data_IF_282603543618
#
_entry.id   IF_282603543618
#
_cell.length_a   1.000
_cell.length_b   1.000
_cell.length_c   1.000
_cell.angle_alpha   90.00
_cell.angle_beta   90.00
_cell.angle_gamma   90.00
#
_symmetry.space_group_name_H-M   'P 1'
#
loop_
_entity.id
_entity.type
_entity.pdbx_description
1 polymer ?
#
# COMPACT_ATOMS: atom_id res chain seq x y z
N UNK A 1 7.50 -39.82 15.91
CA UNK A 1 6.88 -39.39 14.53
C UNK A 1 7.66 -37.91 14.40
N UNK A 2 8.84 -37.89 14.28
CA UNK A 2 9.85 -36.36 13.82
C UNK A 2 9.12 -35.60 12.52
N UNK A 3 8.68 -34.37 13.30
CA UNK A 3 8.38 -33.63 12.24
C UNK A 3 9.16 -32.69 11.40
N UNK A 4 9.76 -32.74 10.19
CA UNK A 4 10.59 -32.43 9.27
C UNK A 4 9.94 -31.21 8.88
N UNK A 5 10.82 -29.74 9.93
CA UNK A 5 10.80 -28.18 9.49
C UNK A 5 11.78 -28.32 8.43
N UNK A 6 10.66 -27.89 7.14
CA UNK A 6 11.70 -27.79 5.84
C UNK A 6 11.78 -26.13 6.40
N UNK A 7 13.44 -25.60 6.30
CA UNK A 7 13.23 -23.97 6.29
C UNK A 7 13.14 -23.48 5.13
N UNK A 8 12.38 -22.82 4.76
CA UNK A 8 12.49 -22.01 3.66
C UNK A 8 13.23 -21.32 3.61
N UNK A 9 14.27 -21.39 2.92
CA UNK A 9 14.84 -20.37 2.66
C UNK A 9 14.93 -19.29 2.04
N UNK A 10 14.45 -17.80 2.05
CA UNK A 10 14.41 -16.37 1.66
C UNK A 10 15.62 -16.49 0.61
N UNK A 11 15.43 -17.28 -0.54
CA UNK A 11 15.88 -16.38 -1.40
C UNK A 11 15.58 -15.44 -2.14
N UNK A 12 16.51 -14.35 -2.16
CA UNK A 12 17.11 -13.03 -3.07
C UNK A 12 16.77 -13.47 -4.13
N UNK A 13 16.11 -14.19 -4.90
CA UNK A 13 16.55 -14.03 -6.58
C UNK A 13 16.04 -13.34 -7.10
N UNK A 14 16.40 -12.66 -7.88
CA UNK A 14 16.54 -11.77 -9.09
C UNK A 14 15.73 -12.82 -10.21
N UNK A 15 15.03 -11.94 -10.51
CA UNK A 15 14.14 -12.68 -11.14
C UNK A 15 14.85 -13.64 -13.24
N UNK A 16 14.60 -14.85 -13.24
CA UNK A 16 15.44 -15.69 -13.68
C UNK A 16 14.82 -15.81 -15.23
N UNK A 17 13.60 -15.12 -15.71
CA UNK A 17 12.72 -15.02 -16.90
C UNK A 17 12.55 -14.05 -17.46
N UNK A 18 12.33 -14.17 -18.48
CA UNK A 18 11.33 -12.58 -19.03
C UNK A 18 10.53 -12.37 -18.72
N UNK A 19 9.59 -13.75 -18.09
CA UNK A 19 7.99 -13.81 -17.89
C UNK A 19 8.28 -13.12 -16.55
N UNK A 20 9.00 -13.76 -15.63
CA UNK A 20 9.74 -12.62 -13.97
C UNK A 20 9.61 -10.96 -14.28
N UNK A 21 10.72 -11.28 -15.25
CA UNK A 21 11.27 -9.36 -14.94
C UNK A 21 9.90 -8.62 -16.21
N UNK A 22 9.02 -9.08 -16.66
CA UNK A 22 8.09 -8.83 -17.15
C UNK A 22 6.85 -8.33 -16.06
N UNK A 23 6.80 -9.22 -14.71
CA UNK A 23 5.54 -9.30 -13.97
C UNK A 23 5.83 -8.54 -13.43
N UNK A 24 7.80 -8.07 -12.38
CA UNK A 24 8.15 -7.43 -11.52
C UNK A 24 7.64 -5.82 -11.97
N UNK A 25 8.28 -5.51 -13.24
CA UNK A 25 8.12 -4.42 -13.69
C UNK A 25 6.04 -4.13 -14.06
N UNK A 26 5.05 -4.85 -13.94
CA UNK A 26 4.05 -4.74 -13.89
C UNK A 26 3.63 -4.57 -12.54
N UNK A 27 3.76 -4.84 -11.48
CA UNK A 27 4.20 -4.01 -9.95
C UNK A 27 4.47 -3.16 -9.91
N UNK A 28 5.83 -2.70 -10.02
CA UNK A 28 6.14 -1.07 -9.94
C UNK A 28 5.23 0.01 -10.54
N UNK A 29 4.63 -0.71 -11.78
CA UNK A 29 3.52 0.42 -12.35
C UNK A 29 2.48 0.45 -11.60
N UNK A 30 2.66 -0.36 -10.93
CA UNK A 30 0.85 -0.44 -10.51
C UNK A 30 0.69 -0.12 -8.93
N UNK A 31 1.90 0.15 -8.05
CA UNK A 31 1.86 0.26 -6.77
C UNK A 31 3.12 1.74 -6.85
N UNK A 32 2.61 2.97 -6.65
CA UNK A 32 3.28 4.17 -6.52
C UNK A 32 2.96 4.47 -4.58
N UNK A 33 5.06 4.93 -4.30
CA UNK A 33 5.09 5.46 -2.56
C UNK A 33 4.80 7.01 -3.10
N UNK A 34 4.29 7.76 -2.34
CA UNK A 34 4.41 9.19 -1.61
C UNK A 34 5.60 8.97 -0.78
N UNK A 35 6.44 9.44 -0.56
CA UNK A 35 7.26 9.90 0.20
C UNK A 35 7.64 10.95 0.71
N UNK A 36 7.67 11.34 2.17
CA UNK A 36 8.17 12.42 2.37
C UNK A 36 8.21 12.31 4.26
N UNK A 37 8.80 13.42 4.87
CA UNK A 37 8.63 13.82 6.11
C UNK A 37 7.01 14.28 6.29
N UNK A 38 6.97 14.65 7.74
CA UNK A 38 5.35 15.16 7.96
C UNK A 38 5.22 16.38 7.95
N UNK A 39 4.03 16.96 6.67
CA UNK A 39 3.99 18.07 6.24
C UNK A 39 4.55 18.32 5.41
N UNK A 40 4.41 17.10 4.45
CA UNK A 40 5.19 18.08 3.04
C UNK A 40 4.26 17.90 1.66
N UNK A 41 3.46 17.76 2.26
CA UNK A 41 2.12 17.83 1.25
C UNK A 41 1.29 16.51 0.97
N UNK A 42 2.26 15.54 1.12
CA UNK A 42 2.09 14.02 0.48
C UNK A 42 0.23 13.64 0.48
N UNK A 43 -0.70 13.55 1.67
CA UNK A 43 -1.91 13.70 1.86
C UNK A 43 -2.83 14.65 0.66
N UNK A 44 -2.31 16.02 0.63
CA UNK A 44 -3.09 16.56 -0.45
C UNK A 44 -2.68 16.38 -1.83
N UNK A 45 -1.28 15.27 -1.88
CA UNK A 45 -0.81 14.90 -3.45
C UNK A 45 -2.06 13.93 -3.71
N UNK A 46 -2.36 12.84 -2.53
CA UNK A 46 -2.96 11.91 -2.48
C UNK A 46 -4.62 12.16 -2.98
N UNK A 47 -4.88 13.09 -2.26
CA UNK A 47 -6.46 13.48 -2.70
C UNK A 47 -6.12 14.25 -3.65
N UNK A 48 -6.09 14.48 -4.40
CA UNK A 48 -5.45 15.22 -5.50
C UNK A 48 -5.50 14.11 -6.62
N UNK A 49 -4.71 12.45 -6.41
CA UNK A 49 -4.64 11.58 -7.35
C UNK A 49 -6.11 10.93 -7.06
N UNK A 50 -6.59 10.66 -6.42
CA UNK A 50 -7.84 9.92 -5.68
C UNK A 50 -9.04 10.69 -6.64
N UNK A 51 -8.92 12.06 -6.22
CA UNK A 51 -10.15 13.13 -7.53
C UNK A 51 -9.92 13.02 -8.88
N UNK A 52 -8.50 12.85 -8.86
CA UNK A 52 -8.61 12.70 -10.45
C UNK A 52 -8.38 10.67 -11.03
N UNK A 53 -8.47 10.03 -10.34
CA UNK A 53 -8.64 8.85 -10.84
C UNK A 53 -10.35 8.46 -10.69
N UNK A 54 -11.03 9.17 -10.02
CA UNK A 54 -12.74 9.22 -10.65
C UNK A 54 -12.79 9.91 -11.90
N UNK A 55 -12.42 10.89 -12.34
CA UNK A 55 -12.89 11.74 -13.62
C UNK A 55 -12.10 10.71 -14.77
N UNK A 56 -11.45 9.39 -14.10
CA UNK A 56 -10.63 8.61 -15.27
C UNK A 56 -10.46 7.06 -15.51
N UNK A 57 -10.87 6.71 -14.42
CA UNK A 57 -11.56 5.16 -13.50
C UNK A 57 -13.27 4.88 -14.34
N UNK A 58 -12.94 3.98 -14.61
CA UNK A 58 -13.85 3.48 -15.13
C UNK A 58 -14.66 2.39 -14.36
N UNK A 59 -14.49 2.02 -13.02
CA UNK A 59 -14.38 1.29 -11.58
C UNK A 59 -14.48 2.16 -10.43
N UNK A 60 -14.12 1.40 -9.12
CA UNK A 60 -14.39 1.98 -7.69
C UNK A 60 -13.12 2.63 -7.73
N UNK A 61 -13.17 3.70 -6.89
CA UNK A 61 -11.81 4.51 -6.61
C UNK A 61 -12.09 4.16 -4.86
N UNK A 62 -11.17 3.51 -4.25
CA UNK A 62 -11.09 3.15 -2.38
C UNK A 62 -10.21 4.19 -2.13
N UNK A 63 -10.10 4.48 -0.81
CA UNK A 63 -9.17 5.79 -0.34
C UNK A 63 -9.88 5.40 1.73
N UNK A 64 -8.29 4.56 2.06
CA UNK A 64 -8.59 3.95 3.37
C UNK A 64 -7.40 4.81 4.08
N UNK A 65 -8.14 5.70 5.05
CA UNK A 65 -7.06 6.16 6.17
C UNK A 65 -7.59 5.58 7.62
N UNK A 66 -6.67 6.84 8.64
CA UNK A 66 -7.04 6.68 9.82
C UNK A 66 -7.42 7.90 10.55
N UNK A 67 -8.18 7.95 11.26
CA UNK A 67 -8.93 9.11 11.90
C UNK A 67 -9.60 10.17 11.18
N UNK A 68 -10.73 9.62 10.04
CA UNK A 68 -11.53 10.52 9.14
C UNK A 68 -11.56 11.80 8.83
N UNK A 69 -10.08 12.04 8.64
CA UNK A 69 -9.62 13.62 8.49
C UNK A 69 -9.80 14.18 6.85
N UNK A 70 -10.07 12.84 6.05
CA UNK A 70 -10.06 13.33 4.66
C UNK A 70 -11.76 13.65 3.60
N UNK A 71 -12.43 13.02 4.95
CA UNK A 71 -13.97 13.43 4.21
C UNK A 71 -14.13 14.67 3.95
N UNK A 72 -13.79 15.81 4.13
CA UNK A 72 -14.01 16.71 3.88
C UNK A 72 -13.27 17.58 2.77
N UNK A 73 -12.30 16.81 2.27
CA UNK A 73 -11.03 17.33 1.56
C UNK A 73 -11.58 15.77 -0.09
N UNK A 74 -11.69 15.40 0.14
CA UNK A 74 -11.89 13.88 -0.53
C UNK A 74 -13.20 13.73 -1.34
N UNK A 75 -13.38 13.54 -2.94
CA UNK A 75 -15.13 13.79 -3.19
C UNK A 75 -15.55 12.32 -2.64
N UNK A 76 -17.18 13.06 -2.37
CA UNK A 76 -17.71 11.86 -2.25
C UNK A 76 -18.29 10.42 -2.32
N UNK A 77 -18.02 10.30 -3.96
CA UNK A 77 -17.78 8.91 -4.77
C UNK A 77 -16.73 8.42 -4.76
N UNK A 78 -15.70 8.65 -3.89
CA UNK A 78 -14.29 8.17 -3.65
C UNK A 78 -15.23 7.42 -2.55
N UNK A 79 -15.18 5.91 -2.09
CA UNK A 79 -15.24 5.39 -0.99
C UNK A 79 -13.92 5.24 0.48
N UNK A 80 -14.59 6.04 0.82
CA UNK A 80 -13.59 6.05 2.23
C UNK A 80 -13.94 5.02 3.21
N UNK A 81 -12.72 4.89 3.54
CA UNK A 81 -12.96 3.04 4.67
C UNK A 81 -11.49 3.88 6.11
N UNK A 82 -12.34 4.57 6.97
CA UNK A 82 -11.29 4.13 7.83
C UNK A 82 -11.21 3.39 8.82
N UNK A 83 -9.79 3.13 9.04
CA UNK A 83 -9.32 2.05 10.31
C UNK A 83 -10.22 1.55 11.24
N UNK A 84 -10.27 2.89 11.95
CA UNK A 84 -10.62 3.09 13.31
C UNK A 84 -11.80 2.44 13.57
N UNK A 85 -12.44 2.45 12.52
CA UNK A 85 -13.97 1.97 12.21
C UNK A 85 -14.06 0.46 12.43
N UNK A 86 -13.44 -0.26 11.81
CA UNK A 86 -13.03 -1.89 11.71
C UNK A 86 -12.13 -2.60 12.49
N UNK A 87 -10.91 -1.37 13.56
CA UNK A 87 -10.53 -2.31 14.46
C UNK A 87 -8.72 -2.59 14.12
N UNK A 88 -8.51 -1.75 12.71
CA UNK A 88 -7.52 -2.42 11.76
C UNK A 88 -6.18 -1.60 12.08
N UNK A 89 -5.22 -2.36 12.65
CA UNK A 89 -4.17 -1.80 13.23
C UNK A 89 -3.08 -2.46 12.75
N UNK A 90 -1.86 -2.05 12.21
CA UNK A 90 -0.60 -3.19 11.50
C UNK A 90 -0.85 -3.42 10.12
N UNK A 91 0.28 -3.75 9.51
CA UNK A 91 0.59 -3.91 8.42
C UNK A 91 -0.11 -5.15 7.58
N UNK A 92 -0.01 -6.22 8.54
CA UNK A 92 -1.38 -7.44 8.48
C UNK A 92 -2.87 -7.33 8.52
N UNK A 93 -2.94 -6.96 9.19
CA UNK A 93 -4.40 -6.50 9.33
C UNK A 93 -4.77 -5.64 8.10
N UNK A 94 -3.76 -4.96 7.90
CA UNK A 94 -4.24 -3.73 6.49
C UNK A 94 -4.16 -4.28 5.18
N UNK A 95 -2.99 -5.46 5.16
CA UNK A 95 -3.52 -6.09 4.22
C UNK A 95 -4.41 -7.26 4.13
N UNK A 96 -5.00 -7.73 5.04
CA UNK A 96 -6.15 -8.72 5.39
C UNK A 96 -7.46 -7.56 4.74
N UNK A 97 -7.69 -6.17 5.46
CA UNK A 97 -8.96 -5.43 4.85
C UNK A 97 -8.59 -5.16 3.46
N UNK A 98 -7.29 -5.15 2.46
CA UNK A 98 -7.07 -4.78 1.26
C UNK A 98 -7.46 -6.18 0.08
N UNK A 99 -7.31 -7.17 1.02
CA UNK A 99 -8.03 -8.22 -0.20
C UNK A 99 -9.62 -8.52 0.46
N UNK A 100 -9.97 -8.26 1.59
CA UNK A 100 -11.50 -8.62 1.64
C UNK A 100 -12.07 -7.40 0.78
N UNK A 101 -11.43 -6.22 0.41
CA UNK A 101 -11.99 -4.67 -0.21
C UNK A 101 -12.25 -5.47 -1.58
N UNK A 102 -10.76 -5.80 -1.82
CA UNK A 102 -10.98 -6.70 -3.47
C UNK A 102 -11.57 -7.76 -3.65
N UNK A 103 -11.71 -8.85 -2.82
CA UNK A 103 -12.38 -10.24 -2.58
C UNK A 103 -13.85 -9.78 -2.89
N UNK A 104 -14.10 -8.60 -2.56
CA UNK A 104 -15.73 -8.11 -2.06
C UNK A 104 -16.26 -7.22 -2.82
N UNK A 105 -15.61 -6.82 -3.94
CA UNK A 105 -15.74 -6.35 -5.14
C UNK A 105 -14.43 -6.11 -6.36
N UNK A 106 -15.03 -6.79 -7.28
CA UNK A 106 -14.26 -6.62 -8.39
C UNK A 106 -13.68 -6.17 -9.36
N UNK A 107 -14.86 -4.24 -8.98
CA UNK A 107 -14.47 -3.11 -9.85
C UNK A 107 -13.93 -2.43 -9.06
N UNK A 108 -12.82 -2.46 -8.17
CA UNK A 108 -12.09 -1.56 -7.70
C UNK A 108 -10.89 -1.44 -8.92
N UNK A 109 -10.50 -0.31 -9.17
CA UNK A 109 -9.79 0.02 -10.35
C UNK A 109 -8.53 1.28 -9.83
N UNK A 110 -8.84 1.39 -7.81
CA UNK A 110 -7.69 2.55 -7.68
C UNK A 110 -7.95 2.37 -5.80
N UNK A 111 -6.48 2.40 -5.12
CA UNK A 111 -6.56 2.51 -3.81
C UNK A 111 -5.68 2.96 -3.41
N UNK A 112 -6.01 4.17 -2.50
CA UNK A 112 -4.95 4.91 -2.34
C UNK A 112 -5.16 4.57 -0.02
N UNK A 113 -4.19 4.81 0.17
CA UNK A 113 -3.82 4.55 1.45
C UNK A 113 -3.58 5.27 1.60
N UNK A 114 -3.45 6.33 3.13
CA UNK A 114 -2.82 7.43 3.63
C UNK A 114 -2.76 7.06 5.25
N UNK A 115 -1.43 7.82 5.80
CA UNK A 115 -1.20 7.93 7.07
C UNK A 115 -0.34 6.16 7.37
N UNK A 116 0.13 5.28 6.96
CA UNK A 116 0.41 3.95 7.24
C UNK A 116 0.89 3.85 7.95
N UNK A 117 1.96 4.80 8.41
CA UNK A 117 2.76 4.88 10.14
C UNK A 117 1.61 4.71 11.26
N UNK A 118 0.70 5.63 11.13
CA UNK A 118 -0.55 5.68 11.94
C UNK A 118 -1.00 4.35 12.08
N UNK A 119 -1.65 4.02 10.96
CA UNK A 119 -2.07 2.43 10.73
C UNK A 119 -1.53 1.80 11.30
N UNK A 120 0.22 1.38 10.86
CA UNK A 120 1.06 0.52 11.54
C UNK A 120 1.14 0.52 13.09
N UNK A 121 0.92 2.02 14.16
CA UNK A 121 1.10 2.37 15.06
C UNK A 121 2.09 2.54 15.81
N UNK A 122 2.90 3.27 14.45
CA UNK A 122 4.70 3.33 14.74
C UNK A 122 5.01 4.73 15.12
N UNK A 123 5.34 4.81 16.58
CA UNK A 123 6.09 6.18 16.66
C UNK A 123 7.36 6.50 15.86
N UNK A 124 8.06 7.84 16.30
CA UNK A 124 8.85 8.52 15.22
C UNK A 124 10.21 7.73 15.68
N UNK A 125 10.57 7.08 16.92
CA UNK A 125 11.69 6.34 17.16
C UNK A 125 11.95 4.90 16.04
N UNK A 126 10.65 4.72 16.24
CA UNK A 126 10.75 3.13 15.82
C UNK A 126 10.90 3.38 14.21
N UNK A 127 11.48 3.91 13.69
CA UNK A 127 11.48 4.60 12.27
C UNK A 127 12.00 2.88 11.36
N UNK A 128 12.55 2.05 11.91
CA UNK A 128 13.40 1.12 10.74
C UNK A 128 12.66 -0.28 10.87
N UNK A 129 11.68 0.02 12.00
CA UNK A 129 10.75 -1.67 12.23
C UNK A 129 9.55 -1.35 11.39
N UNK A 130 9.27 0.08 11.14
CA UNK A 130 8.34 0.89 10.24
C UNK A 130 8.38 0.48 9.25
N UNK A 131 9.79 1.10 8.55
CA UNK A 131 10.19 0.52 7.07
C UNK A 131 10.26 -0.82 6.93
N UNK A 132 10.36 -1.90 7.83
CA UNK A 132 10.90 -3.36 8.01
C UNK A 132 9.13 -3.56 7.42
N UNK A 133 8.20 -3.25 7.88
CA UNK A 133 7.01 -3.78 8.01
C UNK A 133 6.31 -3.40 6.71
N UNK A 134 6.74 -2.10 6.13
CA UNK A 134 6.04 -1.30 4.95
C UNK A 134 6.79 -2.21 4.03
N UNK A 135 7.97 -2.34 3.36
CA UNK A 135 8.71 -3.68 2.95
C UNK A 135 7.47 -4.83 2.94
N UNK A 136 7.25 -5.32 4.10
CA UNK A 136 6.25 -6.78 4.39
C UNK A 136 5.14 -6.29 3.84
N UNK A 137 5.02 -5.34 3.94
CA UNK A 137 3.43 -4.92 3.50
C UNK A 137 2.87 -4.76 2.06
N UNK A 138 4.17 -4.28 1.27
CA UNK A 138 4.36 -4.01 -0.07
C UNK A 138 4.55 -5.30 -0.67
N UNK A 139 5.26 -6.24 -0.18
CA UNK A 139 5.45 -7.85 -0.79
C UNK A 139 4.28 -8.28 -0.17
N UNK A 140 3.25 -7.99 0.40
CA UNK A 140 1.49 -8.81 0.38
C UNK A 140 0.83 -8.21 -0.18
N UNK A 141 0.99 -6.90 -1.05
CA UNK A 141 0.22 -6.51 -1.79
C UNK A 141 0.49 -6.93 -2.85
N UNK A 142 1.70 -6.30 -3.74
CA UNK A 142 2.17 -7.32 -4.37
C UNK A 142 1.74 -8.61 -5.14
N UNK A 143 1.26 -9.65 -3.90
CA UNK A 143 1.06 -10.82 -3.74
C UNK A 143 -0.59 -10.89 -4.20
N UNK A 144 -1.45 -10.05 -3.56
CA UNK A 144 -3.12 -9.75 -3.19
C UNK A 144 -3.60 -9.17 -4.87
N UNK A 145 -2.86 -7.80 -5.42
CA UNK A 145 -3.12 -7.37 -6.40
C UNK A 145 -2.29 -8.22 -7.67
N UNK A 146 -1.92 -9.38 -7.97
CA UNK A 146 -1.11 -10.15 -9.10
C UNK A 146 -2.02 -10.47 -10.52
N UNK A 147 -3.14 -10.73 -9.68
CA UNK A 147 -3.83 -11.16 -11.00
C UNK A 147 -4.89 -9.71 -11.39
N UNK A 148 -5.27 -8.62 -10.65
CA UNK A 148 -5.84 -7.48 -10.62
C UNK A 148 -5.74 -6.11 -11.57
N UNK A 149 -5.75 -5.71 -12.22
CA UNK A 149 -6.02 -4.41 -12.81
C UNK A 149 -6.14 -3.48 -11.64
N UNK A 150 -5.44 -2.91 -11.00
CA UNK A 150 -5.50 -1.64 -9.92
C UNK A 150 -4.48 -1.04 -9.74
N UNK A 151 -4.07 0.17 -9.36
CA UNK A 151 -3.70 0.77 -9.21
C UNK A 151 -3.76 1.37 -7.90
N UNK A 152 -2.15 1.68 -6.86
CA UNK A 152 -2.40 1.54 -4.96
C UNK A 152 -1.04 2.58 -5.34
N UNK A 153 -1.98 3.75 -4.50
CA UNK A 153 -0.95 4.76 -3.88
C UNK A 153 -0.95 4.59 -2.36
N UNK A 154 0.34 4.77 -1.86
CA UNK A 154 0.50 4.60 -0.41
C UNK A 154 1.47 6.04 0.08
N UNK A 155 0.91 6.59 1.23
CA UNK A 155 1.56 7.69 1.93
C UNK A 155 2.86 6.71 2.63
N UNK A 156 3.95 7.36 2.70
CA UNK A 156 4.95 6.74 3.77
C UNK A 156 5.63 7.99 4.32
N UNK A 157 5.15 8.44 5.70
CA UNK A 157 5.91 9.52 6.31
C UNK A 157 7.46 8.98 6.54
N UNK A 158 8.45 8.90 5.91
CA UNK A 158 9.80 8.94 6.43
C UNK A 158 10.19 9.81 5.52
N UNK A 159 11.82 10.32 5.65
CA UNK A 159 12.98 11.21 5.28
C UNK A 159 13.05 10.29 3.54
N UNK A 160 12.79 10.57 2.37
CA UNK A 160 13.75 9.73 1.37
C UNK A 160 14.87 9.67 1.13
N UNK A 161 15.72 10.41 1.92
CA UNK A 161 17.07 9.94 2.06
C UNK A 161 17.48 8.27 3.02
N UNK A 162 16.49 7.92 3.79
CA UNK A 162 16.30 6.98 4.57
C UNK A 162 15.40 5.66 4.51
N UNK A 163 14.90 6.14 2.96
CA UNK A 163 13.95 4.95 2.33
C UNK A 163 14.99 3.25 1.56
N UNK A 164 14.90 2.81 2.38
CA UNK A 164 15.66 1.27 1.73
C UNK A 164 15.86 1.20 -0.04
N UNK A 165 16.48 0.76 -0.34
CA UNK A 165 16.76 0.77 -1.64
C UNK A 165 15.17 -0.42 -2.82
N UNK A 166 15.31 -1.59 -1.43
CA UNK A 166 14.28 -2.23 -2.01
C UNK A 166 12.75 -1.58 -2.08
N UNK A 167 12.05 -0.41 -1.55
CA UNK A 167 11.04 0.22 -1.84
C UNK A 167 11.64 1.81 -2.67
N UNK A 168 12.48 2.25 -3.07
CA UNK A 168 12.88 3.38 -3.86
C UNK A 168 12.17 3.15 -5.85
N UNK A 169 11.86 1.88 -5.59
CA UNK A 169 11.97 1.35 -7.45
C UNK A 169 9.88 1.47 -7.16
N UNK A 170 9.46 1.96 -6.43
CA UNK A 170 7.69 1.98 -6.12
C UNK A 170 7.84 4.17 -6.18
N UNK A 171 8.59 4.99 -6.00
CA UNK A 171 8.79 6.22 -5.95
C UNK A 171 7.90 6.77 -7.52
#
# INVERSE_FOLDING_TARGET
>A
MCYNIRTTNLRTSFPETREEMQRERKYIDMIKLLVGVKGTGKTKTLIAAANEALENSKGYVVCIEKGATLRHEISYKVRLVNTDDYLIEGGVALGGMVAGILAGNGDVTDLFIDGTRKIFGYDKADMALFLADVEKFIATLEKIIRDADINVTITVSVDPADLPETLKKYL
#
